data_IF_450967371624
#
_entry.id   IF_450967371624
#
_cell.length_a   1.000
_cell.length_b   1.000
_cell.length_c   1.000
_cell.angle_alpha   90.00
_cell.angle_beta   90.00
_cell.angle_gamma   90.00
#
_symmetry.space_group_name_H-M   'P 1'
#
loop_
_entity.id
_entity.type
_entity.pdbx_description
1 polymer ?
#
# COMPACT_ATOMS: atom_id res chain seq x y z
N UNK A 1 -6.96 5.71 2.40
CA UNK A 1 -6.89 5.20 1.35
C UNK A 1 -7.62 5.06 0.12
N UNK A 2 -6.64 6.03 -0.72
CA UNK A 2 -8.17 6.82 -1.45
C UNK A 2 -8.94 5.79 -2.60
N UNK A 3 -7.50 4.33 -3.52
CA UNK A 3 -8.02 3.96 -4.62
C UNK A 3 -8.63 2.44 -3.99
N UNK A 4 -9.32 2.00 -4.74
CA UNK A 4 -9.55 -0.05 -4.56
C UNK A 4 -8.56 -0.72 -5.24
N UNK A 5 -8.00 -1.91 -5.11
CA UNK A 5 -7.10 -2.78 -5.60
C UNK A 5 -7.93 -2.59 -7.22
N UNK A 6 -7.07 -2.89 -8.14
CA UNK A 6 -7.98 -2.71 -9.41
C UNK A 6 -7.99 -4.39 -9.86
N UNK A 7 -9.18 -4.24 -10.30
CA UNK A 7 -9.70 -5.90 -10.03
C UNK A 7 -9.16 -6.65 -11.59
N UNK A 8 -7.84 -6.28 -12.18
CA UNK A 8 -7.15 -6.98 -12.66
C UNK A 8 -5.96 -7.75 -11.92
N UNK A 9 -5.48 -6.91 -11.21
CA UNK A 9 -4.65 -7.50 -10.27
C UNK A 9 -5.37 -8.99 -8.91
N UNK A 10 -6.85 -7.86 -8.49
CA UNK A 10 -7.38 -9.19 -8.02
C UNK A 10 -7.71 -10.52 -8.81
N UNK A 11 -7.96 -10.35 -9.90
CA UNK A 11 -8.27 -11.36 -10.75
C UNK A 11 -7.07 -12.44 -10.96
N UNK A 12 -5.63 -11.41 -10.97
CA UNK A 12 -4.31 -12.39 -11.48
C UNK A 12 -4.11 -13.42 -10.34
N UNK A 13 -4.22 -12.93 -8.72
CA UNK A 13 -3.78 -13.45 -7.64
C UNK A 13 -4.83 -14.57 -7.56
N UNK A 14 -6.15 -14.70 -8.10
CA UNK A 14 -7.35 -15.24 -8.24
C UNK A 14 -6.83 -16.76 -8.80
N UNK A 15 -6.44 -16.61 -10.21
CA UNK A 15 -5.77 -17.24 -11.14
C UNK A 15 -5.23 -17.97 -11.31
N UNK A 16 -3.90 -17.38 -11.09
CA UNK A 16 -2.56 -17.21 -11.37
C UNK A 16 -1.75 -18.01 -10.55
N UNK A 17 -0.91 -19.27 -10.71
CA UNK A 17 -0.05 -19.61 -9.61
C UNK A 17 1.26 -19.13 -9.14
N UNK A 18 1.78 -19.20 -7.91
CA UNK A 18 2.82 -18.08 -7.18
C UNK A 18 4.17 -17.97 -7.73
N UNK A 19 4.58 -18.98 -8.82
CA UNK A 19 5.84 -18.17 -9.59
C UNK A 19 4.93 -17.43 -10.59
N UNK A 20 4.08 -17.51 -11.86
CA UNK A 20 3.19 -16.56 -12.26
C UNK A 20 3.26 -15.15 -11.25
N UNK A 21 2.49 -15.46 -10.49
CA UNK A 21 2.57 -13.89 -10.05
C UNK A 21 3.97 -13.13 -9.59
N UNK A 22 4.72 -14.24 -8.98
CA UNK A 22 6.07 -13.35 -8.77
C UNK A 22 6.83 -12.85 -9.91
N UNK A 23 6.93 -13.72 -11.06
CA UNK A 23 7.33 -13.11 -12.36
C UNK A 23 6.61 -11.78 -13.02
N UNK A 24 5.23 -11.28 -12.32
CA UNK A 24 4.23 -10.28 -13.05
C UNK A 24 4.36 -9.02 -11.99
N UNK A 25 4.43 -9.54 -10.87
CA UNK A 25 4.38 -8.19 -9.74
C UNK A 25 5.49 -8.33 -9.06
N UNK A 26 6.71 -8.73 -8.75
CA UNK A 26 7.96 -8.49 -8.03
C UNK A 26 9.10 -8.55 -9.37
N UNK A 27 10.23 -7.99 -8.86
CA UNK A 27 11.83 -7.74 -9.64
C UNK A 27 11.87 -9.46 -9.63
N UNK A 28 12.66 -9.89 -10.70
CA UNK A 28 13.30 -10.93 -11.28
C UNK A 28 14.82 -10.75 -9.73
N UNK A 29 14.84 -11.92 -9.01
CA UNK A 29 16.30 -12.27 -8.33
C UNK A 29 15.71 -12.95 -7.20
N UNK A 30 16.50 -13.24 -6.27
CA UNK A 30 16.45 -14.41 -4.71
C UNK A 30 16.12 -13.15 -3.65
N UNK A 31 16.74 -12.34 -4.01
CA UNK A 31 16.26 -11.31 -2.57
C UNK A 31 14.86 -11.59 -2.24
N UNK A 32 14.56 -11.74 -1.15
CA UNK A 32 13.62 -11.28 -0.31
C UNK A 32 12.40 -12.77 -0.37
N UNK A 33 12.76 -13.41 -1.12
CA UNK A 33 12.18 -14.43 -2.15
C UNK A 33 10.95 -14.90 -0.95
N UNK A 34 11.46 -15.29 -0.24
CA UNK A 34 10.04 -15.58 1.27
C UNK A 34 9.02 -14.75 1.49
N UNK A 35 9.40 -13.60 1.49
CA UNK A 35 8.64 -11.85 1.80
C UNK A 35 7.76 -12.33 0.51
N UNK A 36 8.01 -12.51 -0.48
CA UNK A 36 7.09 -11.73 -1.87
C UNK A 36 6.20 -13.39 -1.64
N UNK A 37 6.82 -14.38 -1.53
CA UNK A 37 5.75 -15.48 -1.58
C UNK A 37 5.02 -15.28 -0.18
N UNK A 38 5.19 -15.03 1.45
CA UNK A 38 4.02 -14.77 2.11
C UNK A 38 3.28 -13.50 1.76
N UNK A 39 3.70 -12.31 0.84
CA UNK A 39 2.74 -11.61 0.67
C UNK A 39 1.59 -11.98 -0.80
N UNK A 40 2.43 -13.33 -1.54
CA UNK A 40 1.38 -13.68 -2.23
C UNK A 40 0.17 -14.58 -1.43
N UNK A 41 0.79 -15.15 -0.60
CA UNK A 41 -0.07 -16.20 0.05
C UNK A 41 -1.47 -15.53 0.63
N UNK A 42 -0.63 -13.93 1.42
CA UNK A 42 -1.54 -13.13 2.80
C UNK A 42 -2.64 -12.95 1.66
N UNK A 43 -2.06 -12.07 0.39
CA UNK A 43 -3.25 -11.24 -0.62
C UNK A 43 -4.41 -12.26 -0.88
N UNK A 44 -3.81 -13.98 -1.54
CA UNK A 44 -4.72 -15.02 -1.77
C UNK A 44 -5.62 -15.12 -0.76
N UNK A 45 -5.25 -15.47 0.34
CA UNK A 45 -6.05 -15.78 1.83
C UNK A 45 -7.10 -14.51 1.65
N UNK A 46 -6.90 -13.51 1.83
CA UNK A 46 -7.76 -12.26 2.26
C UNK A 46 -8.78 -12.39 1.19
N UNK A 47 -8.37 -12.82 -0.31
CA UNK A 47 -9.30 -12.59 -1.31
C UNK A 47 -10.55 -13.86 -1.21
N UNK A 48 -9.90 -15.33 -0.44
CA UNK A 48 -10.58 -16.26 -0.30
C UNK A 48 -11.60 -15.83 0.95
N UNK A 49 -10.74 -15.17 1.84
CA UNK A 49 -11.66 -14.47 3.24
C UNK A 49 -12.83 -13.66 2.50
N UNK A 50 -12.34 -13.39 2.03
CA UNK A 50 -13.29 -11.78 1.20
C UNK A 50 -14.27 -12.74 0.45
N UNK A 51 -14.42 -13.81 -0.47
CA UNK A 51 -15.60 -14.57 -0.74
C UNK A 51 -16.23 -14.97 0.24
N UNK A 52 -15.90 -16.04 1.12
CA UNK A 52 -16.77 -16.65 1.63
C UNK A 52 -17.28 -15.71 2.87
N UNK A 53 -17.02 -15.07 3.37
CA UNK A 53 -18.18 -14.04 4.44
C UNK A 53 -19.03 -13.24 3.05
N UNK A 54 -19.01 -13.00 1.85
CA UNK A 54 -19.95 -12.98 0.78
C UNK A 54 -20.90 -13.77 0.82
N UNK A 55 -20.43 -14.91 0.52
CA UNK A 55 -21.23 -16.12 0.19
C UNK A 55 -21.88 -16.83 1.55
N UNK A 56 -21.45 -16.65 2.37
CA UNK A 56 -21.91 -16.85 3.91
C UNK A 56 -23.00 -16.45 4.47
N UNK A 57 -23.05 -15.13 4.51
CA UNK A 57 -23.53 -14.06 5.19
C UNK A 57 -22.96 -13.38 6.38
N UNK A 58 -21.73 -14.33 6.41
CA UNK A 58 -21.24 -13.65 7.82
C UNK A 58 -20.89 -12.63 8.42
N UNK A 59 -21.03 -12.42 9.73
CA UNK A 59 -20.91 -11.01 10.14
C UNK A 59 -19.60 -10.34 9.26
N UNK A 60 -19.62 -9.20 8.84
CA UNK A 60 -18.17 -8.43 8.72
C UNK A 60 -17.91 -7.57 10.20
N UNK A 61 -16.67 -8.29 10.05
CA UNK A 61 -16.17 -7.26 11.32
C UNK A 61 -14.21 -7.29 10.94
N UNK A 62 -14.15 -5.63 11.26
CA UNK A 62 -12.67 -5.53 10.75
C UNK A 62 -11.94 -4.98 12.43
N UNK A 63 -10.93 -5.64 12.15
CA UNK A 63 -9.98 -5.12 13.31
C UNK A 63 -9.28 -3.83 13.42
N UNK A 64 -9.47 -3.19 14.29
CA UNK A 64 -9.30 -1.48 14.02
C UNK A 64 -7.72 -1.54 14.14
N UNK A 65 -6.55 -1.31 13.64
CA UNK A 65 -5.28 -1.25 14.10
C UNK A 65 -5.16 0.42 14.73
N UNK A 66 -4.77 0.10 16.17
CA UNK A 66 -4.74 0.80 16.94
C UNK A 66 -3.37 2.09 16.88
N UNK A 67 -2.40 1.68 15.79
CA UNK A 67 -1.42 2.38 15.75
C UNK A 67 -0.66 2.06 14.09
N UNK A 68 0.26 2.68 13.94
CA UNK A 68 0.74 2.32 12.43
C UNK A 68 1.51 0.91 11.66
N UNK A 69 2.18 0.18 13.18
CA UNK A 69 2.68 -0.58 13.01
C UNK A 69 1.72 -2.24 12.69
N UNK A 70 0.36 -1.47 12.98
CA UNK A 70 -0.74 -2.89 12.51
C UNK A 70 -1.23 -2.50 11.10
N UNK A 71 -0.56 -1.65 10.41
CA UNK A 71 -1.31 -1.41 9.07
C UNK A 71 -1.68 -2.47 8.35
N UNK A 72 -1.09 -3.85 8.60
CA UNK A 72 -1.33 -4.90 7.91
C UNK A 72 -2.56 -5.54 8.18
N UNK A 73 -3.14 -4.96 8.99
CA UNK A 73 -4.99 -5.62 9.04
C UNK A 73 -5.81 -4.65 8.49
N UNK A 74 -5.18 -3.83 7.61
CA UNK A 74 -6.09 -2.54 6.42
C UNK A 74 -6.48 -3.37 5.11
N UNK A 75 -4.84 -4.74 5.23
CA UNK A 75 -4.92 -5.67 3.88
C UNK A 75 -6.46 -6.24 3.70
N UNK A 76 -7.15 -6.80 4.74
CA UNK A 76 -8.32 -7.57 4.62
C UNK A 76 -9.87 -6.83 3.85
N UNK A 77 -9.83 -5.48 5.13
CA UNK A 77 -10.76 -4.46 4.43
C UNK A 77 -10.37 -4.15 3.03
N UNK A 78 -9.18 -3.88 2.65
CA UNK A 78 -8.60 -3.40 1.31
C UNK A 78 -9.72 -4.19 0.28
N UNK A 79 -9.23 -5.10 0.66
CA UNK A 79 -9.42 -6.47 -0.44
C UNK A 79 -11.11 -6.19 -0.78
N UNK A 80 -11.76 -6.65 0.46
CA UNK A 80 -13.19 -6.66 1.00
C UNK A 80 -13.84 -5.54 -0.21
N UNK A 81 -13.64 -3.92 0.31
CA UNK A 81 -13.90 -3.64 -0.44
C UNK A 81 -13.70 -2.87 -1.98
N UNK A 82 -12.32 -3.25 -1.90
CA UNK A 82 -11.90 -3.18 -3.42
C UNK A 82 -12.73 -4.05 -4.35
N UNK A 83 -13.71 -4.99 -3.63
CA UNK A 83 -14.15 -6.49 -4.72
C UNK A 83 -15.69 -5.99 -4.77
N UNK A 84 -16.27 -5.54 -3.43
CA UNK A 84 -17.58 -5.35 -2.91
C UNK A 84 -18.40 -3.87 -3.48
N UNK A 85 -17.20 -2.93 -2.52
CA UNK A 85 -17.78 -2.04 -2.41
C UNK A 85 -17.09 -0.90 -3.34
N UNK A 86 -16.46 -1.18 -4.34
CA UNK A 86 -14.90 -0.11 -4.93
C UNK A 86 -15.89 1.97 -4.64
N UNK A 87 -17.04 1.72 -5.27
CA UNK A 87 -17.30 3.18 -5.02
C UNK A 87 -17.24 4.08 -3.48
N UNK A 88 -17.61 2.89 -2.71
CA UNK A 88 -17.46 3.48 -1.10
C UNK A 88 -16.12 3.39 -0.43
N UNK A 89 -15.29 2.95 -1.23
CA UNK A 89 -13.93 2.28 -0.97
C UNK A 89 -13.11 3.35 0.07
N UNK A 90 -13.15 4.90 -0.17
CA UNK A 90 -12.12 5.65 0.23
C UNK A 90 -12.53 6.21 1.55
N UNK A 91 -13.98 6.00 1.94
CA UNK A 91 -15.46 6.57 3.19
C UNK A 91 -14.97 4.87 4.18
N UNK A 92 -15.05 3.71 3.60
CA UNK A 92 -15.14 2.79 4.62
C UNK A 92 -13.43 2.59 5.24
N UNK A 93 -12.64 2.90 4.10
CA UNK A 93 -11.53 2.40 4.45
C UNK A 93 -10.85 3.74 5.64
N UNK A 94 -11.57 5.18 5.56
CA UNK A 94 -10.86 6.26 6.17
C UNK A 94 -11.37 5.79 7.53
N UNK A 95 -12.88 5.16 7.89
CA UNK A 95 -13.58 4.36 8.93
C UNK A 95 -12.46 3.52 9.74
N UNK A 96 -11.61 2.94 9.35
CA UNK A 96 -10.43 1.96 9.77
C UNK A 96 -9.19 2.63 10.22
N UNK A 97 -9.16 3.94 9.52
CA UNK A 97 -7.71 4.35 9.58
C UNK A 97 -7.56 5.04 11.63
N UNK A 98 -6.46 4.30 12.25
CA UNK A 98 -5.93 5.14 13.51
C UNK A 98 -6.21 7.03 13.27
N UNK A 99 -6.47 7.15 14.63
CA UNK A 99 -7.33 8.91 14.81
C UNK A 99 -5.85 9.77 14.31
N UNK A 100 -4.25 9.02 14.51
CA UNK A 100 -3.44 9.97 14.22
C UNK A 100 -3.33 10.06 12.53
N UNK A 101 -3.90 9.19 11.74
CA UNK A 101 -3.44 9.22 10.22
C UNK A 101 -4.68 9.78 9.74
N UNK A 102 -5.74 9.30 10.03
CA UNK A 102 -7.18 10.42 9.99
C UNK A 102 -7.01 11.78 9.79
N UNK A 103 -6.25 12.43 10.36
CA UNK A 103 -5.98 13.70 10.16
C UNK A 103 -5.17 14.36 9.59
N UNK A 104 -4.14 13.69 9.29
CA UNK A 104 -3.01 13.86 8.24
C UNK A 104 -3.16 13.33 6.70
N UNK A 105 -4.66 12.87 6.73
CA UNK A 105 -5.20 12.77 5.11
C UNK A 105 -5.79 13.94 4.74
N UNK A 106 -5.98 15.49 5.34
CA UNK A 106 -6.26 16.73 4.95
C UNK A 106 -5.35 16.87 4.21
N UNK A 107 -3.89 16.68 4.45
CA UNK A 107 -2.69 16.86 3.43
C UNK A 107 -1.98 15.89 2.96
N UNK A 108 -2.24 15.16 1.90
CA UNK A 108 -1.54 15.04 1.10
C UNK A 108 -0.09 14.37 1.27
N UNK A 109 -0.22 13.65 2.29
CA UNK A 109 0.97 12.44 2.51
C UNK A 109 0.61 11.35 2.04
N UNK A 110 2.05 10.78 0.86
CA UNK A 110 2.26 10.14 0.39
C UNK A 110 3.10 8.68 0.82
N UNK A 111 2.66 8.24 1.79
CA UNK A 111 3.31 7.07 2.65
C UNK A 111 3.79 5.86 1.62
N UNK A 112 4.93 5.77 1.13
CA UNK A 112 5.71 4.66 0.81
C UNK A 112 6.49 4.41 2.09
N UNK A 113 6.92 2.92 2.35
CA UNK A 113 8.34 2.38 2.95
C UNK A 113 9.20 3.23 2.99
N UNK A 114 9.77 3.28 4.22
CA UNK A 114 10.91 4.04 4.56
C UNK A 114 12.07 3.22 3.99
N UNK A 115 12.62 3.52 2.41
CA UNK A 115 14.11 3.41 2.42
C UNK A 115 14.28 5.04 2.00
N UNK A 116 14.78 6.01 2.83
CA UNK A 116 15.03 7.31 3.06
C UNK A 116 15.82 6.92 1.89
N UNK A 117 16.40 8.07 0.69
CA UNK A 117 17.47 7.58 0.07
C UNK A 117 18.91 8.75 0.72
N UNK A 118 19.27 8.02 1.84
CA UNK A 118 20.27 8.90 2.29
C UNK A 118 21.89 8.92 0.75
N UNK A 119 21.42 9.97 0.31
CA UNK A 119 22.70 10.70 -0.24
C UNK A 119 23.68 11.22 0.56
N UNK A 120 24.74 10.18 0.72
CA UNK A 120 25.87 10.62 1.25
C UNK A 120 26.88 11.19 -0.37
N UNK A 121 26.74 12.43 -0.20
CA UNK A 121 28.62 13.18 -0.84
C UNK A 121 28.64 14.15 0.44
N UNK A 122 30.11 14.39 0.56
CA UNK A 122 30.92 15.72 0.96
C UNK A 122 30.41 16.84 0.28
N UNK A 123 30.62 18.08 0.90
CA UNK A 123 31.47 19.13 0.98
C UNK A 123 31.38 20.02 1.57
N UNK A 124 31.71 20.33 2.61
CA UNK A 124 32.10 22.05 3.42
C UNK A 124 31.80 22.79 3.14
N UNK A 125 30.77 23.98 3.96
CA UNK A 125 31.07 25.14 4.64
C UNK A 125 29.87 26.25 4.74
N UNK A 126 29.52 26.63 5.42
CA UNK A 126 28.91 27.88 6.08
C UNK A 126 27.46 28.26 5.58
N UNK A 127 26.84 29.40 5.72
CA UNK A 127 26.16 29.95 6.37
C UNK A 127 24.53 29.86 6.20
N UNK A 128 23.77 30.55 7.43
CA UNK A 128 22.96 31.08 7.16
C UNK A 128 21.33 30.80 6.72
N UNK A 129 20.30 31.51 7.10
CA UNK A 129 19.06 31.93 6.99
C UNK A 129 18.54 31.14 5.73
N UNK A 130 16.97 30.96 6.69
CA UNK A 130 15.40 31.22 6.18
C UNK A 130 15.21 31.20 4.46
N UNK A 131 14.12 30.07 4.87
CA UNK A 131 13.61 29.73 3.32
C UNK A 131 12.58 28.68 3.17
N UNK A 132 10.87 28.49 3.31
CA UNK A 132 10.20 27.84 3.12
C UNK A 132 10.32 27.46 1.43
N UNK A 133 9.57 26.34 1.37
CA UNK A 133 8.57 25.73 0.31
C UNK A 133 9.01 25.86 -0.95
N UNK A 134 9.65 24.85 -2.08
CA UNK A 134 8.85 25.08 -3.51
C UNK A 134 9.62 23.43 -3.62
N UNK A 135 8.19 22.40 -3.66
CA UNK A 135 8.74 21.01 -4.37
C UNK A 135 8.49 21.45 -5.72
N UNK A 136 9.16 21.76 -6.75
CA UNK A 136 8.90 22.16 -8.10
C UNK A 136 9.30 20.53 -9.03
N UNK A 137 8.57 20.73 -9.74
CA UNK A 137 8.04 19.72 -10.71
C UNK A 137 9.63 18.70 -11.54
N UNK A 138 9.92 17.74 -11.24
CA UNK A 138 10.85 16.90 -11.96
C UNK A 138 10.56 16.79 -13.63
N UNK A 139 10.34 17.44 -14.24
CA UNK A 139 10.22 17.21 -15.78
C UNK A 139 11.75 16.46 -16.07
N UNK A 140 11.80 15.52 -16.72
CA UNK A 140 13.13 14.69 -17.53
C UNK A 140 14.19 15.73 -17.82
N UNK A 141 15.54 14.98 -18.39
CA UNK A 141 16.11 15.58 -19.26
C UNK A 141 17.89 14.99 -18.92
N UNK A 142 18.73 14.53 -19.82
CA UNK A 142 19.83 13.84 -19.73
C UNK A 142 20.90 14.63 -19.58
N UNK A 143 22.16 14.36 -19.91
CA UNK A 143 23.83 14.64 -20.11
C UNK A 143 24.77 15.51 -18.97
N UNK A 144 25.73 15.55 -19.00
CA UNK A 144 27.07 14.63 -19.22
C UNK A 144 27.70 14.84 -18.16
#
# INVERSE_FOLDING_TARGET
MQNPIKKEILDDFRSMNETQLLNKYFRTGNDWLDLKKKIIEKLKYEISESESIKLEKKPLEFTKPASVSQYSYLLFPAVYFSVYEPDGFEDNMNELLPEELAKANAAGMVYCSGFSCSSNDHDSGGGNDSGGSSCSSCGGGCSS
#
